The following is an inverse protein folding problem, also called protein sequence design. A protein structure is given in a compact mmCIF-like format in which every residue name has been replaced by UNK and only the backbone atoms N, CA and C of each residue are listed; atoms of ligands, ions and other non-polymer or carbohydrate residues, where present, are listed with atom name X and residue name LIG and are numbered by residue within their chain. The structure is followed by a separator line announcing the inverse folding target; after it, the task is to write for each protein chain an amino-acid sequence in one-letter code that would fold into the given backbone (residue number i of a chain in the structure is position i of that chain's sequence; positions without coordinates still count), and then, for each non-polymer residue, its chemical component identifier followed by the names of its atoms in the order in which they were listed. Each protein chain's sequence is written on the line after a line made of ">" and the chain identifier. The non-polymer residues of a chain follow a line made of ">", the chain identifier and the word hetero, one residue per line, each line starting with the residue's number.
data_IF_433053108577
#
_entry.id   IF_433053108577
#
_cell.length_a   1.000
_cell.length_b   1.000
_cell.length_c   1.000
_cell.angle_alpha   90.00
_cell.angle_beta   90.00
_cell.angle_gamma   90.00
#
_symmetry.space_group_name_H-M   'P 1'
#
loop_
_entity.id
_entity.type
_entity.pdbx_description
1 polymer ?
#
# COMPACT_ATOMS: atom_id res chain seq x y z
N UNK A 1 44.53 -41.19 12.05
CA UNK A 1 42.91 -40.85 11.99
C UNK A 1 42.30 -39.89 10.79
N UNK A 2 41.99 -40.15 9.80
CA UNK A 2 41.34 -38.82 8.99
C UNK A 2 40.50 -39.53 9.17
N UNK A 3 39.55 -37.92 9.66
CA UNK A 3 38.25 -37.59 10.34
C UNK A 3 37.57 -37.61 9.04
N UNK A 4 36.58 -38.93 8.75
CA UNK A 4 35.33 -38.90 7.83
C UNK A 4 35.27 -37.78 8.81
N UNK A 5 34.28 -36.44 8.42
CA UNK A 5 32.82 -35.99 8.55
C UNK A 5 32.31 -34.84 7.37
N UNK A 6 31.75 -35.31 6.75
CA UNK A 6 30.87 -35.21 5.53
C UNK A 6 29.87 -34.16 6.64
N UNK A 7 30.40 -32.72 6.48
CA UNK A 7 29.36 -32.15 7.12
C UNK A 7 28.58 -31.23 5.68
N UNK A 8 27.29 -32.08 5.69
CA UNK A 8 26.40 -31.73 4.96
C UNK A 8 25.72 -30.54 5.24
N UNK A 9 25.49 -29.61 3.44
CA UNK A 9 25.41 -28.26 3.27
C UNK A 9 23.86 -27.90 4.11
N UNK A 10 24.41 -27.32 5.22
CA UNK A 10 22.95 -26.51 5.89
C UNK A 10 22.73 -25.72 4.95
N UNK A 11 21.72 -26.22 4.01
CA UNK A 11 20.86 -25.18 3.37
C UNK A 11 19.88 -24.48 3.94
N UNK A 12 20.22 -22.86 3.95
CA UNK A 12 19.48 -22.27 5.13
C UNK A 12 17.57 -22.63 4.88
N UNK A 13 17.67 -22.72 5.98
CA UNK A 13 16.17 -22.94 6.77
C UNK A 13 14.81 -22.07 5.31
N UNK A 14 14.98 -22.45 4.19
CA UNK A 14 13.58 -21.62 3.78
C UNK A 14 12.99 -20.67 4.54
N UNK A 15 13.42 -19.58 5.35
CA UNK A 15 12.74 -18.44 5.62
C UNK A 15 11.27 -18.33 4.64
N UNK A 16 9.47 -17.89 5.20
CA UNK A 16 9.06 -17.90 4.58
C UNK A 16 9.36 -16.61 4.45
N UNK A 17 9.25 -15.86 3.55
CA UNK A 17 9.58 -14.22 3.14
C UNK A 17 8.35 -13.12 4.17
N UNK A 18 7.37 -14.30 4.75
CA UNK A 18 6.14 -13.91 5.63
C UNK A 18 6.02 -14.77 6.47
N UNK A 19 5.52 -14.11 7.60
CA UNK A 19 5.14 -14.41 8.96
C UNK A 19 3.81 -14.82 9.34
N UNK A 20 3.29 -15.77 10.30
CA UNK A 20 1.45 -16.05 10.62
C UNK A 20 1.85 -14.60 11.55
N UNK A 21 0.30 -14.31 11.12
CA UNK A 21 -0.33 -12.61 12.16
C UNK A 21 0.33 -11.20 11.12
N UNK A 22 1.01 -11.57 10.23
CA UNK A 22 1.49 -9.85 9.18
C UNK A 22 0.60 -9.85 8.25
N UNK A 23 0.51 -8.63 8.38
CA UNK A 23 -0.77 -7.96 7.67
C UNK A 23 0.35 -7.28 6.23
N UNK A 24 -0.02 -7.48 5.11
CA UNK A 24 0.80 -7.19 3.81
C UNK A 24 -0.36 -6.43 3.09
N UNK A 25 0.10 -5.64 2.27
CA UNK A 25 -0.68 -4.93 1.10
C UNK A 25 -0.27 -5.92 -0.01
N UNK A 26 -1.05 -6.75 -0.49
CA UNK A 26 -0.38 -7.53 -2.37
C UNK A 26 -1.18 -7.38 -3.15
N UNK A 27 -1.25 -7.51 -4.09
CA UNK A 27 -1.81 -7.42 -5.29
C UNK A 27 -2.06 -8.89 -5.89
N UNK A 28 -3.45 -9.11 -6.49
CA UNK A 28 -4.00 -10.21 -6.98
C UNK A 28 -3.37 -10.63 -8.22
N UNK A 29 -2.72 -11.61 -8.42
CA UNK A 29 -2.09 -12.14 -10.12
C UNK A 29 -2.93 -12.74 -10.83
N UNK A 30 -3.61 -13.69 -10.26
CA UNK A 30 -4.62 -14.72 -10.67
C UNK A 30 -5.54 -14.85 -9.72
N UNK A 31 -6.56 -15.16 -9.98
CA UNK A 31 -8.23 -16.17 -9.66
C UNK A 31 -8.19 -17.66 -10.06
N UNK A 32 -8.17 -18.77 -9.12
CA UNK A 32 -8.58 -19.73 -9.16
C UNK A 32 -9.63 -20.46 -9.44
N UNK A 33 -10.27 -21.33 -9.71
CA UNK A 33 -11.68 -21.74 -10.05
C UNK A 33 -12.69 -21.91 -8.89
N UNK A 34 -11.74 -21.63 -7.90
CA UNK A 34 -12.75 -21.86 -6.73
C UNK A 34 -13.28 -20.26 -5.96
N UNK A 35 -12.53 -19.51 -6.34
CA UNK A 35 -12.60 -17.98 -6.38
C UNK A 35 -11.85 -17.32 -5.34
N UNK A 36 -10.62 -18.22 -5.74
CA UNK A 36 -9.36 -17.90 -4.42
C UNK A 36 -8.33 -17.09 -5.05
N UNK A 37 -8.08 -15.64 -5.06
CA UNK A 37 -7.20 -15.16 -5.31
C UNK A 37 -5.70 -15.77 -4.94
N UNK A 38 -4.80 -15.30 -5.72
CA UNK A 38 -3.29 -16.20 -5.71
C UNK A 38 -2.54 -14.77 -6.09
N UNK A 39 -1.98 -14.11 -5.15
CA UNK A 39 -1.15 -13.54 -4.72
C UNK A 39 0.63 -13.96 -5.12
N UNK A 40 1.66 -13.48 -5.67
CA UNK A 40 3.15 -13.83 -5.56
C UNK A 40 3.86 -12.90 -4.78
N UNK A 41 4.68 -13.13 -3.92
CA UNK A 41 5.72 -12.59 -3.73
C UNK A 41 7.05 -13.30 -3.06
N UNK A 42 7.90 -12.92 -4.08
CA UNK A 42 9.46 -13.13 -3.63
C UNK A 42 9.42 -14.67 -3.88
N UNK A 43 8.63 -15.58 -5.08
CA UNK A 43 8.57 -16.94 -5.18
C UNK A 43 7.87 -17.21 -4.29
N UNK A 44 7.14 -16.93 -3.22
CA UNK A 44 6.31 -17.52 -2.27
C UNK A 44 4.20 -17.64 -2.59
N UNK A 45 3.80 -18.41 -2.68
CA UNK A 45 2.71 -17.83 -3.41
C UNK A 45 1.29 -17.58 -1.72
N UNK A 46 0.69 -16.77 -2.30
CA UNK A 46 -0.49 -16.47 -0.93
C UNK A 46 -1.85 -16.80 -1.65
N UNK A 47 -2.79 -17.62 -0.59
CA UNK A 47 -4.39 -17.81 -1.12
C UNK A 47 -5.01 -16.81 -0.15
N UNK A 48 -5.65 -16.37 -1.28
CA UNK A 48 -6.73 -14.78 -0.60
C UNK A 48 -7.86 -15.44 -0.90
N UNK A 49 -9.17 -15.93 0.04
CA UNK A 49 -10.55 -16.13 -0.66
C UNK A 49 -10.97 -14.86 -0.81
N UNK A 50 -12.43 -14.53 -1.47
CA UNK A 50 -13.06 -13.59 -1.89
C UNK A 50 -12.28 -12.31 -2.43
N UNK A 51 -11.15 -12.53 -3.27
CA UNK A 51 -10.35 -11.40 -4.11
C UNK A 51 -10.35 -11.55 -5.62
N UNK A 52 -10.15 -10.72 -6.51
CA UNK A 52 -10.34 -10.67 -7.46
C UNK A 52 -8.94 -10.42 -8.25
N UNK A 53 -9.22 -10.93 -9.78
CA UNK A 53 -7.39 -10.46 -10.18
C UNK A 53 -7.78 -9.07 -10.73
N UNK A 54 -6.07 -8.61 -10.29
CA UNK A 54 -5.79 -7.14 -10.22
C UNK A 54 -5.89 -6.42 -9.16
N UNK A 55 -6.58 -7.23 -8.43
CA UNK A 55 -7.45 -6.35 -6.99
C UNK A 55 -5.63 -6.19 -6.09
N UNK A 56 -5.83 -4.69 -5.63
CA UNK A 56 -5.08 -4.50 -4.57
C UNK A 56 -5.47 -4.53 -2.80
N UNK A 57 -5.25 -5.48 -2.29
CA UNK A 57 -5.61 -5.91 -0.83
C UNK A 57 -5.09 -5.69 0.29
N UNK A 58 -5.52 -5.92 1.37
CA UNK A 58 -4.62 -5.69 2.76
C UNK A 58 -4.95 -7.16 3.26
N UNK A 59 -3.97 -7.94 3.50
CA UNK A 59 -4.35 -9.62 4.00
C UNK A 59 -3.82 -9.53 5.14
N UNK A 60 -3.83 -10.74 5.95
CA UNK A 60 -3.21 -10.70 6.88
C UNK A 60 -3.33 -12.40 7.10
N UNK A 61 -2.23 -12.60 7.23
CA UNK A 61 -1.13 -14.40 6.97
C UNK A 61 -1.74 -14.98 8.42
N UNK A 62 -2.96 -15.83 8.07
CA UNK A 62 -3.51 -16.76 8.81
C UNK A 62 -2.51 -18.07 8.83
N UNK A 63 -1.95 -18.34 8.14
CA UNK A 63 -1.42 -19.92 8.20
C UNK A 63 0.16 -20.07 7.25
N UNK A 64 1.41 -20.13 7.31
CA UNK A 64 2.25 -19.97 6.74
C UNK A 64 3.27 -21.81 6.34
N UNK A 65 2.99 -22.32 5.19
CA UNK A 65 3.03 -23.67 5.26
C UNK A 65 4.76 -23.01 4.19
N UNK A 66 5.84 -24.53 3.93
CA UNK A 66 6.68 -24.51 3.55
C UNK A 66 6.82 -24.01 1.96
N UNK A 67 5.97 -23.61 0.76
CA UNK A 67 6.11 -22.81 0.02
C UNK A 67 4.98 -21.84 -0.48
N UNK A 68 4.00 -22.41 0.45
CA UNK A 68 2.59 -21.36 0.16
C UNK A 68 2.02 -20.81 1.58
N UNK A 69 1.26 -19.87 1.42
CA UNK A 69 0.58 -19.20 2.94
C UNK A 69 -0.93 -19.36 2.20
N UNK A 70 -1.92 -19.14 3.69
CA UNK A 70 -3.03 -18.82 4.03
C UNK A 70 -3.12 -17.58 4.09
N UNK A 71 -4.02 -16.51 3.46
CA UNK A 71 -4.47 -15.54 3.90
C UNK A 71 -5.68 -15.01 4.10
N UNK A 72 -6.27 -14.16 5.18
CA UNK A 72 -7.75 -13.27 4.76
C UNK A 72 -7.33 -12.08 4.49
N UNK A 73 -8.50 -11.19 3.74
CA UNK A 73 -8.39 -10.46 3.83
C UNK A 73 -8.49 -9.20 5.00
N UNK A 74 -8.38 -8.34 5.35
CA UNK A 74 -8.68 -7.31 6.39
C UNK A 74 -9.19 -5.93 5.80
N UNK A 75 -8.52 -5.56 5.03
CA UNK A 75 -9.20 -4.58 4.63
C UNK A 75 -9.20 -4.41 2.79
N UNK A 76 -10.75 -3.83 2.53
CA UNK A 76 -10.34 -4.38 0.62
C UNK A 76 -10.02 -2.95 0.37
N UNK A 77 -9.22 -2.58 -0.50
CA UNK A 77 -8.76 -1.12 -1.56
C UNK A 77 -9.42 -1.02 -2.60
N UNK A 78 -10.46 -1.68 -2.67
CA UNK A 78 -10.64 -1.71 -4.69
C UNK A 78 -12.55 -1.41 -4.05
N UNK A 79 -13.02 -0.27 -4.51
CA UNK A 79 -14.37 0.47 -5.07
C UNK A 79 -14.44 -0.54 -5.94
N UNK A 80 -16.42 -1.19 -5.76
CA UNK A 80 -17.53 -1.60 -6.77
C UNK A 80 -17.46 -3.76 -6.38
N UNK A 81 -18.58 -2.88 -5.65
CA UNK A 81 -19.93 -3.37 -6.02
C UNK A 81 -21.10 -2.26 -6.09
N UNK A 82 -21.19 -1.83 -7.07
CA UNK A 82 -22.29 -0.51 -7.37
C UNK A 82 -23.57 -0.92 -6.67
N UNK A 83 -24.15 0.01 -6.51
CA UNK A 83 -25.62 0.67 -6.46
C UNK A 83 -25.90 2.01 -5.61
N UNK A 84 -26.08 2.81 -6.58
CA UNK A 84 -26.97 3.88 -6.99
C UNK A 84 -25.92 5.20 -6.12
N UNK A 85 -25.96 6.45 -7.37
CA UNK A 85 -26.05 7.54 -6.97
C UNK A 85 -26.99 8.21 -5.95
N UNK A 86 -26.35 9.10 -5.13
CA UNK A 86 -27.24 10.43 -4.59
C UNK A 86 -25.75 11.25 -3.98
N UNK A 87 -25.96 11.97 -4.93
CA UNK A 87 -26.14 13.38 -5.08
C UNK A 87 -25.73 13.87 -3.67
N UNK A 88 -25.39 14.98 -3.83
CA UNK A 88 -25.22 16.56 -3.11
C UNK A 88 -25.38 16.44 -1.80
N UNK A 89 -24.36 16.52 -1.28
CA UNK A 89 -24.63 18.26 0.14
C UNK A 89 -23.42 18.79 0.26
N UNK A 90 -23.29 19.87 -0.54
CA UNK A 90 -22.50 20.86 -0.44
C UNK A 90 -23.66 21.70 1.19
N UNK A 91 -22.66 22.43 1.73
CA UNK A 91 -23.09 24.04 2.74
C UNK A 91 -23.97 23.31 4.06
N UNK A 92 -22.58 23.82 5.05
CA UNK A 92 -22.99 24.88 6.12
C UNK A 92 -21.63 25.44 6.02
N UNK A 93 -21.99 26.85 6.11
CA UNK A 93 -21.21 28.10 6.23
C UNK A 93 -20.57 28.71 7.86
N UNK A 94 -19.64 28.61 7.77
CA UNK A 94 -19.28 29.92 8.59
C UNK A 94 -19.38 30.46 10.39
N UNK A 95 -19.00 30.99 11.44
CA UNK A 95 -18.12 32.25 10.61
C UNK A 95 -17.20 32.07 12.05
N UNK A 96 -16.14 33.06 11.86
CA UNK A 96 -15.71 34.21 12.93
C UNK A 96 -14.73 33.74 14.27
N UNK A 97 -13.39 34.73 14.36
CA UNK A 97 -12.64 35.28 15.20
C UNK A 97 -11.65 34.30 16.57
N UNK A 98 -10.61 34.61 16.54
CA UNK A 98 -9.99 35.86 16.78
C UNK A 98 -8.55 35.61 16.93
N UNK A 99 -7.76 36.83 16.60
CA UNK A 99 -6.42 37.26 16.39
C UNK A 99 -5.65 37.14 17.68
N UNK A 100 -4.25 36.43 17.62
CA UNK A 100 -3.10 37.17 17.98
C UNK A 100 -2.27 37.80 17.11
N UNK A 101 -1.72 38.10 16.93
CA UNK A 101 -0.52 39.60 17.39
C UNK A 101 0.85 38.44 17.73
N UNK A 102 1.70 38.75 17.23
CA UNK A 102 1.99 39.48 16.87
C UNK A 102 3.95 40.03 16.40
N UNK A 103 4.09 40.65 15.49
CA UNK A 103 5.67 41.41 15.45
C UNK A 103 6.41 40.69 14.23
N UNK A 104 6.70 41.18 13.55
CA UNK A 104 8.23 41.57 13.04
C UNK A 104 9.04 40.92 12.00
N UNK A 105 9.59 40.96 10.90
CA UNK A 105 10.39 42.45 10.10
C UNK A 105 10.03 42.27 8.46
N UNK A 106 10.25 43.71 8.47
CA UNK A 106 10.32 44.47 7.35
C UNK A 106 11.39 43.36 6.77
N UNK A 107 11.75 43.18 5.09
CA UNK A 107 12.78 43.46 4.37
C UNK A 107 12.43 44.23 3.45
N UNK A 108 11.81 45.01 3.30
CA UNK A 108 11.86 45.90 1.92
C UNK A 108 13.05 45.50 0.53
N UNK A 109 12.69 45.56 -0.45
CA UNK A 109 13.16 45.85 -1.74
C UNK A 109 12.33 44.85 -2.80
N UNK A 110 12.20 45.96 -3.54
CA UNK A 110 12.41 46.69 -4.30
C UNK A 110 13.72 45.82 -5.23
N UNK A 111 13.54 45.48 -6.49
CA UNK A 111 13.06 46.57 -8.01
C UNK A 111 12.57 45.88 -8.84
N UNK A 112 10.95 46.48 -8.68
CA UNK A 112 10.71 46.43 -10.17
C UNK A 112 11.12 46.48 -11.84
N UNK A 113 12.06 45.48 -11.74
CA UNK A 113 12.08 45.21 -13.83
C UNK A 113 11.30 45.09 -14.43
N UNK A 114 10.50 46.09 -14.47
CA UNK A 114 9.60 46.23 -16.04
C UNK A 114 10.75 46.31 -17.02
N UNK A 115 10.50 44.80 -18.04
CA UNK A 115 11.35 45.13 -19.08
C UNK A 115 10.20 44.71 -20.13
N UNK A 116 9.42 45.43 -20.59
CA UNK A 116 8.55 45.85 -22.09
C UNK A 116 9.01 46.95 -22.99
N UNK A 117 9.06 47.11 -23.74
CA UNK A 117 9.54 47.73 -25.15
C UNK A 117 11.35 47.43 -25.33
N UNK A 118 11.36 47.10 -26.57
CA UNK A 118 11.75 48.57 -27.40
C UNK A 118 11.95 47.36 -28.86
N UNK A 119 11.14 48.18 -30.08
CA UNK A 119 10.93 47.89 -31.69
C UNK A 119 11.72 47.11 -32.12
N UNK A 120 11.80 46.33 -33.58
CA UNK A 120 12.01 46.23 -34.73
C UNK A 120 12.23 44.58 -35.45
#
# INVERSE_FOLDING_TARGET
>A
MRHDRGHGGFKPRNFAPVKVGDELDVKIEAVGEKGDGIAKKDGFVLFVPATKQGDDVRIRVTRVLQKVGFAEVVGEKSSQGGASEDSQEESYEAPSEEKSSESEEDYSGQDSENFGEEDN
#
